data_IF_375186717775
#
_entry.id   IF_375186717775
#
_cell.length_a   1.000
_cell.length_b   1.000
_cell.length_c   1.000
_cell.angle_alpha   90.00
_cell.angle_beta   90.00
_cell.angle_gamma   90.00
#
_symmetry.space_group_name_H-M   'P 1'
#
loop_
_entity.id
_entity.type
_entity.pdbx_description
1 polymer ?
#
# COMPACT_ATOMS: atom_id res chain seq x y z
N UNK A 1 -30.39 -15.92 4.09
CA UNK A 1 -29.65 -16.47 3.19
C UNK A 1 -29.24 -15.26 2.24
N UNK A 2 -28.51 -14.25 2.58
CA UNK A 2 -28.48 -13.32 1.92
C UNK A 2 -27.70 -13.39 0.49
N UNK A 3 -28.41 -12.97 -0.66
CA UNK A 3 -27.63 -13.45 -1.85
C UNK A 3 -26.26 -12.36 -1.65
N UNK A 4 -25.43 -12.99 -1.02
CA UNK A 4 -23.94 -12.25 -1.12
C UNK A 4 -23.34 -12.25 -2.44
N UNK A 5 -23.50 -11.18 -3.65
CA UNK A 5 -23.18 -10.95 -4.57
C UNK A 5 -21.69 -11.35 -5.07
N UNK A 6 -21.96 -12.57 -5.97
CA UNK A 6 -20.17 -13.26 -6.13
C UNK A 6 -19.18 -12.35 -6.54
N UNK A 7 -17.70 -12.39 -6.40
CA UNK A 7 -16.77 -11.12 -6.84
C UNK A 7 -16.91 -11.50 -8.66
N UNK A 8 -17.56 -12.57 -8.87
CA UNK A 8 -17.80 -12.83 -10.43
C UNK A 8 -18.45 -11.71 -10.96
N UNK A 9 -19.68 -11.95 -10.46
CA UNK A 9 -20.69 -10.76 -10.60
C UNK A 9 -19.89 -8.88 -10.45
N UNK A 10 -19.64 -8.97 -9.76
CA UNK A 10 -18.79 -7.68 -9.06
C UNK A 10 -17.77 -6.62 -10.61
N UNK A 11 -16.74 -8.59 -10.64
CA UNK A 11 -15.87 -7.99 -11.57
C UNK A 11 -16.56 -7.02 -13.00
N UNK A 12 -17.38 -7.97 -13.75
CA UNK A 12 -18.03 -6.86 -14.54
C UNK A 12 -18.77 -5.54 -14.85
N UNK A 13 -19.14 -5.29 -13.54
CA UNK A 13 -19.84 -4.31 -13.20
C UNK A 13 -18.69 -3.07 -12.68
N UNK A 14 -17.56 -3.24 -11.93
CA UNK A 14 -16.57 -1.99 -11.80
C UNK A 14 -15.83 -2.17 -13.31
N UNK A 15 -15.53 -3.06 -14.01
CA UNK A 15 -14.92 -2.70 -15.58
C UNK A 15 -16.21 -2.06 -16.68
N UNK A 16 -17.08 -2.16 -16.21
CA UNK A 16 -18.23 -1.12 -17.03
C UNK A 16 -18.18 0.24 -16.13
N UNK A 17 -18.89 0.40 -15.06
CA UNK A 17 -17.97 1.09 -13.88
C UNK A 17 -16.78 2.24 -14.10
N UNK A 18 -15.84 1.64 -14.62
CA UNK A 18 -14.64 2.10 -15.46
C UNK A 18 -14.76 2.65 -16.67
N UNK A 19 -14.65 1.74 -17.29
CA UNK A 19 -14.65 2.15 -19.23
C UNK A 19 -15.66 2.72 -19.74
N UNK A 20 -17.01 2.66 -19.29
CA UNK A 20 -17.65 3.52 -19.55
C UNK A 20 -18.60 5.02 -18.85
N UNK A 21 -18.33 4.82 -17.83
CA UNK A 21 -18.86 5.86 -16.61
C UNK A 21 -17.47 7.04 -16.15
N UNK A 22 -16.17 6.06 -16.05
CA UNK A 22 -15.14 6.69 -15.05
C UNK A 22 -15.73 7.19 -13.69
N UNK A 23 -15.23 7.32 -13.00
CA UNK A 23 -14.96 7.88 -11.47
C UNK A 23 -14.41 8.97 -11.64
N UNK A 24 -14.87 10.00 -11.90
CA UNK A 24 -14.46 11.43 -11.58
C UNK A 24 -14.44 12.75 -10.42
N UNK A 25 -15.54 11.86 -9.86
CA UNK A 25 -15.87 12.73 -8.24
C UNK A 25 -14.98 11.70 -7.09
N UNK A 26 -14.71 12.09 -6.35
CA UNK A 26 -13.59 12.15 -4.71
C UNK A 26 -14.69 11.57 -4.16
N UNK A 27 -16.34 12.05 -4.04
CA UNK A 27 -17.06 11.54 -3.09
C UNK A 27 -17.25 10.13 -3.83
N UNK A 28 -18.04 10.31 -4.52
CA UNK A 28 -18.55 8.64 -5.34
C UNK A 28 -17.32 7.79 -5.28
N UNK A 29 -16.01 7.80 -5.38
CA UNK A 29 -14.63 7.55 -5.34
C UNK A 29 -14.80 6.68 -4.02
N UNK A 30 -15.11 7.62 -2.98
CA UNK A 30 -15.03 6.82 -1.31
C UNK A 30 -15.95 6.32 -0.71
N UNK A 31 -17.23 6.42 -1.48
CA UNK A 31 -18.45 6.14 -0.81
C UNK A 31 -18.26 4.35 -1.53
N UNK A 32 -18.21 4.01 -2.72
CA UNK A 32 -17.71 2.52 -3.15
C UNK A 32 -16.47 2.13 -2.60
N UNK A 33 -15.52 2.84 -2.28
CA UNK A 33 -14.23 2.38 -1.60
C UNK A 33 -14.85 1.66 -0.33
N UNK A 34 -15.79 3.15 0.33
CA UNK A 34 -16.42 2.35 1.85
C UNK A 34 -17.10 1.27 1.68
N UNK A 35 -17.94 1.26 1.26
CA UNK A 35 -19.41 0.39 1.03
C UNK A 35 -19.15 -0.59 0.05
N UNK A 36 -18.26 -0.82 -1.00
CA UNK A 36 -18.03 -2.33 -1.88
C UNK A 36 -16.64 -2.77 -1.33
N UNK A 37 -15.39 -1.78 -2.14
CA UNK A 37 -13.86 -2.48 -2.04
C UNK A 37 -13.55 -2.80 -1.05
N UNK A 38 -13.68 -1.98 0.25
CA UNK A 38 -12.73 -2.36 1.50
C UNK A 38 -13.48 -3.71 2.37
N UNK A 39 -14.36 -3.81 2.81
CA UNK A 39 -15.01 -4.96 2.76
C UNK A 39 -14.75 -6.04 2.36
N UNK A 40 -15.23 -6.05 0.62
CA UNK A 40 -13.86 -7.31 -0.01
C UNK A 40 -12.81 -7.02 -0.20
N UNK A 41 -11.61 -6.56 -0.12
CA UNK A 41 -10.48 -6.35 0.40
C UNK A 41 -10.06 -7.27 1.80
N UNK A 42 -11.07 -6.37 2.81
CA UNK A 42 -11.08 -7.26 3.98
C UNK A 42 -11.43 -9.10 3.90
N UNK A 43 -12.38 -9.46 3.06
CA UNK A 43 -12.44 -10.62 3.10
C UNK A 43 -11.71 -11.38 2.51
N UNK A 44 -11.24 -11.19 1.33
CA UNK A 44 -10.06 -11.79 0.80
C UNK A 44 -8.87 -11.66 1.47
N UNK A 45 -8.28 -10.04 2.31
CA UNK A 45 -7.32 -10.80 3.58
C UNK A 45 -7.65 -11.97 4.72
N UNK A 46 -9.10 -11.83 5.16
CA UNK A 46 -9.39 -12.80 5.99
C UNK A 46 -9.08 -14.64 5.12
N UNK A 47 -9.11 -14.51 4.25
CA UNK A 47 -9.30 -16.23 3.22
C UNK A 47 -8.12 -16.62 3.36
N UNK A 48 -7.00 -15.59 3.22
CA UNK A 48 -5.63 -15.70 2.99
C UNK A 48 -4.84 -16.48 4.22
N UNK A 49 -5.19 -17.78 4.93
CA UNK A 49 -4.81 -18.52 5.82
C UNK A 49 -4.58 -20.12 5.03
N UNK A 50 -3.60 -20.92 5.71
CA UNK A 50 -3.10 -22.28 5.30
C UNK A 50 -4.63 -22.85 4.46
N UNK A 51 -5.51 -22.79 5.13
CA UNK A 51 -6.33 -23.53 4.86
C UNK A 51 -7.41 -23.34 3.89
N UNK A 52 -7.53 -21.82 4.01
CA UNK A 52 -8.56 -21.54 3.16
C UNK A 52 -7.96 -20.71 1.98
N UNK A 53 -7.11 -20.76 1.67
CA UNK A 53 -6.16 -19.46 0.62
C UNK A 53 -6.54 -19.81 -1.13
N UNK A 54 -6.62 -21.35 -1.15
CA UNK A 54 -6.57 -21.77 -2.20
C UNK A 54 -8.43 -22.83 -2.71
N UNK A 55 -9.43 -22.03 -1.95
CA UNK A 55 -10.95 -22.14 -1.47
C UNK A 55 -11.33 -21.56 -2.95
N UNK A 56 -12.39 -21.67 -3.77
CA UNK A 56 -12.34 -21.05 -5.29
C UNK A 56 -13.23 -19.38 -5.11
N UNK A 57 -13.67 -19.18 -3.57
CA UNK A 57 -14.32 -18.22 -3.07
C UNK A 57 -12.74 -17.05 -2.78
N UNK A 58 -11.66 -17.72 -2.33
CA UNK A 58 -10.66 -16.88 -1.82
C UNK A 58 -10.06 -16.73 -3.52
N UNK A 59 -9.70 -17.52 -4.18
CA UNK A 59 -9.29 -17.17 -5.94
C UNK A 59 -10.24 -16.40 -6.65
N UNK A 60 -11.43 -16.57 -6.22
CA UNK A 60 -12.57 -15.31 -7.34
C UNK A 60 -12.41 -13.83 -6.80
N UNK A 61 -12.37 -13.73 -5.30
CA UNK A 61 -11.81 -12.68 -4.66
C UNK A 61 -10.47 -12.05 -5.27
N UNK A 62 -9.47 -12.54 -5.33
CA UNK A 62 -8.10 -12.29 -5.69
C UNK A 62 -7.69 -11.93 -7.17
N UNK A 63 -8.91 -13.07 -7.98
CA UNK A 63 -9.09 -12.30 -9.67
C UNK A 63 -10.04 -11.15 -9.34
N UNK A 64 -11.01 -10.88 -8.71
CA UNK A 64 -11.92 -9.46 -8.76
C UNK A 64 -11.08 -8.39 -8.10
N UNK A 65 -10.24 -8.67 -7.16
CA UNK A 65 -9.53 -7.37 -6.93
C UNK A 65 -8.49 -7.07 -7.33
N UNK A 66 -7.78 -8.12 -8.10
CA UNK A 66 -6.57 -7.65 -8.87
C UNK A 66 -7.14 -7.06 -10.25
N UNK A 67 -7.98 -7.79 -10.54
CA UNK A 67 -8.16 -7.52 -12.53
C UNK A 67 -9.19 -6.25 -12.81
N UNK A 68 -9.75 -6.18 -11.63
CA UNK A 68 -10.85 -4.97 -11.60
C UNK A 68 -10.93 -3.50 -10.64
N UNK A 69 -10.41 -4.01 -9.51
CA UNK A 69 -10.84 -3.21 -8.01
C UNK A 69 -9.12 -2.58 -7.75
N UNK A 70 -8.09 -2.83 -8.19
CA UNK A 70 -6.96 -2.72 -8.24
C UNK A 70 -6.24 -1.79 -9.10
N UNK A 71 -6.25 -2.00 -10.24
CA UNK A 71 -6.35 -0.88 -11.45
C UNK A 71 -7.28 0.40 -11.59
N UNK A 72 -8.58 0.10 -10.95
CA UNK A 72 -9.25 1.27 -11.03
C UNK A 72 -8.82 2.33 -9.77
N UNK A 73 -8.35 1.59 -8.78
CA UNK A 73 -7.99 2.68 -7.95
C UNK A 73 -6.42 2.86 -8.26
N UNK A 74 -6.35 2.60 -8.67
CA UNK A 74 -4.34 3.24 -9.46
C UNK A 74 -4.72 4.34 -10.22
N UNK A 75 -5.84 3.79 -11.05
CA UNK A 75 -5.96 5.20 -12.39
C UNK A 75 -6.86 6.62 -11.56
N UNK A 76 -7.40 6.07 -10.46
CA UNK A 76 -8.03 6.94 -9.55
C UNK A 76 -7.16 7.36 -8.09
N UNK A 77 -6.31 7.20 -8.34
CA UNK A 77 -5.11 7.65 -7.24
C UNK A 77 -5.29 8.91 -6.98
N UNK A 78 -5.30 9.93 -8.05
CA UNK A 78 -5.12 11.13 -7.70
C UNK A 78 -6.17 11.87 -7.30
N UNK A 79 -7.32 11.22 -7.07
CA UNK A 79 -8.72 11.56 -6.23
C UNK A 79 -8.12 11.41 -4.78
N UNK A 80 -7.43 10.60 -4.61
CA UNK A 80 -6.92 10.52 -3.12
C UNK A 80 -6.20 11.86 -2.44
N UNK A 81 -5.96 12.96 -2.90
CA UNK A 81 -5.28 14.04 -2.89
C UNK A 81 -6.73 14.62 -1.86
N UNK A 82 -6.47 15.27 -0.76
CA UNK A 82 -7.08 16.43 0.09
C UNK A 82 -7.78 15.02 0.89
N UNK A 83 -7.34 14.04 1.28
CA UNK A 83 -8.95 13.04 1.49
C UNK A 83 -8.84 12.99 3.15
N UNK A 84 -8.33 13.99 3.87
CA UNK A 84 -7.75 13.57 5.47
C UNK A 84 -8.81 13.89 6.58
N UNK A 85 -9.96 14.49 5.87
CA UNK A 85 -11.47 14.24 6.47
C UNK A 85 -11.63 12.33 6.44
N UNK A 86 -11.19 11.72 5.33
CA UNK A 86 -11.39 9.88 5.48
C UNK A 86 -10.01 9.22 6.05
N UNK A 87 -9.48 9.92 6.44
CA UNK A 87 -7.75 9.54 7.04
C UNK A 87 -8.09 7.98 7.62
N UNK A 88 -9.18 7.72 8.64
CA UNK A 88 -9.01 5.81 9.15
C UNK A 88 -9.46 5.54 8.09
N UNK A 89 -10.31 6.03 7.23
CA UNK A 89 -10.64 4.75 5.92
C UNK A 89 -9.43 4.46 4.83
N UNK A 90 -8.96 5.20 4.51
CA UNK A 90 -7.75 5.33 3.50
C UNK A 90 -6.88 4.78 4.10
N UNK A 91 -6.63 4.66 5.60
CA UNK A 91 -5.37 4.16 6.66
C UNK A 91 -6.04 2.60 6.74
N UNK A 92 -7.07 2.30 6.68
CA UNK A 92 -7.55 0.90 6.70
C UNK A 92 -7.42 -0.02 5.19
N UNK A 93 -7.53 0.74 3.98
CA UNK A 93 -7.47 0.60 2.89
C UNK A 93 -6.22 0.53 2.67
N UNK A 94 -5.10 1.01 2.83
CA UNK A 94 -3.85 1.10 2.68
C UNK A 94 -3.14 -0.48 3.46
N UNK A 95 -3.44 -0.47 4.43
CA UNK A 95 -2.82 -1.45 5.26
C UNK A 95 -3.42 -2.91 4.72
N UNK A 96 -4.77 -2.96 4.30
CA UNK A 96 -5.34 -4.02 3.92
C UNK A 96 -4.75 -4.45 2.44
N UNK A 97 -4.46 -3.35 1.56
CA UNK A 97 -3.93 -3.95 0.06
C UNK A 97 -1.98 -4.20 0.48
N UNK A 98 -1.81 -3.58 1.90
CA UNK A 98 -0.27 -4.11 1.85
C UNK A 98 -0.28 -5.50 2.69
N UNK A 99 -1.42 -5.90 3.13
CA UNK A 99 -1.58 -7.06 3.64
C UNK A 99 -1.57 -7.98 2.51
N UNK A 100 -2.62 -7.46 1.88
CA UNK A 100 -2.63 -8.34 0.33
C UNK A 100 -1.87 -9.08 -0.38
N UNK A 101 -0.40 -7.98 -0.67
CA UNK A 101 0.27 -8.21 -1.47
C UNK A 101 1.16 -9.02 -1.12
N UNK A 102 1.61 -9.43 0.61
CA UNK A 102 1.74 -10.87 0.90
C UNK A 102 0.79 -12.06 0.87
N UNK A 103 0.07 -11.93 -0.02
CA UNK A 103 -0.90 -13.66 -0.05
C UNK A 103 -0.25 -14.49 -0.81
N UNK A 104 -0.69 -15.88 0.07
CA UNK A 104 0.19 -17.12 -0.29
C UNK A 104 -0.08 -17.36 -1.67
N UNK A 105 -1.43 -17.06 -2.26
CA UNK A 105 -2.20 -17.64 -3.71
C UNK A 105 -1.93 -17.03 -4.32
N UNK A 106 -1.37 -16.12 -4.88
CA UNK A 106 -0.87 -15.01 -5.59
C UNK A 106 -0.18 -15.12 -6.76
N UNK A 107 -0.44 -14.65 -7.65
CA UNK A 107 0.37 -15.20 -9.05
C UNK A 107 1.26 -13.80 -9.14
N UNK A 108 2.10 -13.92 -9.92
CA UNK A 108 3.29 -12.55 -9.60
C UNK A 108 2.78 -11.16 -10.88
N UNK A 109 1.41 -11.83 -11.66
CA UNK A 109 0.92 -10.12 -12.12
C UNK A 109 0.24 -9.92 -11.04
N UNK A 110 -0.91 -10.72 -10.53
CA UNK A 110 -1.31 -10.40 -9.15
C UNK A 110 -0.84 -9.15 -8.25
N UNK A 111 0.54 -9.59 -7.55
CA UNK A 111 1.53 -9.04 -7.15
C UNK A 111 1.78 -7.88 -7.61
N UNK A 112 1.85 -8.14 -8.71
CA UNK A 112 2.36 -6.52 -9.56
C UNK A 112 1.56 -6.00 -9.62
N UNK A 113 -0.15 -5.61 -9.80
CA UNK A 113 -0.95 -5.14 -9.89
C UNK A 113 -1.33 -4.36 -8.32
N UNK A 114 -1.04 -5.20 -6.92
CA UNK A 114 -1.51 -4.79 -5.87
C UNK A 114 -0.34 -3.91 -5.39
N UNK A 115 1.21 -3.96 -6.39
CA UNK A 115 2.32 -3.05 -6.21
C UNK A 115 1.96 -1.93 -6.66
N UNK A 116 1.21 -2.20 -7.94
CA UNK A 116 1.35 -0.47 -8.67
C UNK A 116 0.41 0.45 -7.93
N UNK A 117 -0.80 -0.21 -7.76
CA UNK A 117 -1.65 0.04 -6.97
C UNK A 117 -1.57 1.08 -5.67
N UNK A 118 -0.68 0.66 -4.60
CA UNK A 118 0.09 0.92 -3.45
C UNK A 118 1.03 1.95 -3.27
N UNK A 119 1.48 1.82 -4.93
CA UNK A 119 2.77 2.52 -5.27
C UNK A 119 2.04 4.00 -5.61
N UNK A 120 1.27 3.75 -6.48
CA UNK A 120 0.22 5.29 -7.42
C UNK A 120 -0.45 5.88 -5.92
N UNK A 121 -1.26 5.01 -5.06
CA UNK A 121 -1.91 5.99 -3.62
C UNK A 121 -0.75 6.08 -3.04
N UNK A 122 -0.10 5.85 -3.13
CA UNK A 122 1.23 6.67 -2.07
C UNK A 122 1.88 7.96 -2.32
N UNK A 123 1.74 7.74 -4.00
CA UNK A 123 2.30 9.21 -4.61
C UNK A 123 1.29 10.44 -4.64
N UNK A 124 0.11 9.99 -4.06
CA UNK A 124 -1.09 11.33 -3.60
C UNK A 124 -1.30 11.59 -2.20
N UNK A 125 -1.47 10.80 -1.88
CA UNK A 125 -1.53 10.87 -0.07
C UNK A 125 -0.74 11.50 0.27
N UNK A 126 -1.10 11.86 1.42
CA UNK A 126 -0.18 13.06 2.37
C UNK A 126 0.80 11.95 3.60
N UNK A 127 1.34 12.61 3.29
CA UNK A 127 3.01 11.92 4.50
C UNK A 127 2.21 11.29 6.00
N UNK A 128 1.48 12.31 6.57
CA UNK A 128 0.97 12.17 7.92
C UNK A 128 -0.09 10.59 8.06
N UNK A 129 -0.89 10.79 6.28
CA UNK A 129 -1.49 9.83 6.81
C UNK A 129 -0.99 8.32 6.20
N UNK A 130 0.38 7.66 6.01
CA UNK A 130 0.84 6.97 6.05
C UNK A 130 1.67 6.13 7.63
N UNK A 131 1.77 7.57 8.13
CA UNK A 131 2.22 7.01 9.51
C UNK A 131 1.82 5.75 10.32
N UNK A 132 0.67 5.48 10.11
CA UNK A 132 0.30 3.95 10.79
C UNK A 132 0.79 2.74 9.71
N UNK A 133 0.91 2.76 8.31
CA UNK A 133 1.15 2.01 7.61
C UNK A 133 2.79 2.09 7.98
N UNK A 134 3.83 3.15 8.07
CA UNK A 134 5.36 3.07 8.31
C UNK A 134 5.25 2.14 9.51
N UNK A 135 4.35 2.79 11.10
CA UNK A 135 4.68 1.85 11.98
C UNK A 135 4.27 0.14 11.64
N UNK A 136 3.59 -0.19 10.91
CA UNK A 136 3.95 -1.87 10.60
C UNK A 136 5.25 -1.84 9.88
N UNK A 137 5.11 -0.67 8.77
CA UNK A 137 6.97 -1.38 7.81
C UNK A 137 8.25 -1.58 8.58
N UNK A 138 8.49 -0.82 10.29
CA UNK A 138 8.87 -0.68 11.25
C UNK A 138 9.97 -2.50 11.04
N UNK A 139 8.64 -2.82 11.07
CA UNK A 139 8.48 -4.49 11.90
C UNK A 139 8.99 -5.07 11.07
N UNK A 140 8.39 -5.48 10.11
CA UNK A 140 8.09 -5.97 8.35
C UNK A 140 9.88 -6.06 7.48
N UNK A 141 9.96 -4.74 7.54
CA UNK A 141 11.27 -4.60 6.61
C UNK A 141 12.74 -5.06 6.72
N UNK A 142 13.08 -4.48 8.07
CA UNK A 142 14.16 -5.36 8.74
C UNK A 142 14.38 -6.66 8.47
N UNK A 143 13.26 -7.46 8.33
CA UNK A 143 13.33 -9.03 8.45
C UNK A 143 14.29 -9.62 7.05
N UNK A 144 14.07 -8.38 6.10
CA UNK A 144 14.42 -8.63 4.54
C UNK A 144 14.22 -10.01 4.29
N UNK A 145 13.10 -10.66 4.16
CA UNK A 145 12.93 -11.94 3.69
C UNK A 145 11.97 -11.83 1.90
N UNK A 146 11.65 -12.59 1.53
CA UNK A 146 11.54 -12.65 0.26
C UNK A 146 10.33 -11.51 -0.31
N UNK A 147 9.63 -11.71 0.56
CA UNK A 147 8.11 -10.16 0.73
C UNK A 147 8.93 -8.87 0.98
N UNK A 148 10.15 -8.63 1.16
CA UNK A 148 10.43 -7.21 1.34
C UNK A 148 10.96 -6.49 0.02
N UNK A 149 11.02 -7.10 -1.05
CA UNK A 149 10.91 -6.26 -2.16
C UNK A 149 10.05 -5.08 -2.47
N UNK A 150 8.56 -5.05 -2.17
CA UNK A 150 7.87 -4.37 -2.49
C UNK A 150 8.10 -2.71 -1.57
N UNK A 151 7.80 -3.42 0.25
CA UNK A 151 7.85 -2.63 1.01
C UNK A 151 9.27 -1.72 0.94
N UNK A 152 10.72 -2.14 0.25
CA UNK A 152 11.60 -1.58 0.28
C UNK A 152 11.15 -0.26 -1.32
N UNK A 153 11.19 -0.44 -2.48
CA UNK A 153 10.19 0.38 -3.34
C UNK A 153 9.30 1.66 -2.76
N UNK A 154 8.44 0.63 -2.04
CA UNK A 154 7.38 2.08 -1.29
C UNK A 154 8.37 2.73 -0.44
N UNK A 155 8.64 2.74 0.78
CA UNK A 155 10.02 3.22 1.24
C UNK A 155 10.84 4.03 0.43
N UNK A 156 11.62 3.65 -0.21
CA UNK A 156 12.33 4.39 -1.48
C UNK A 156 11.50 5.29 -1.98
N UNK A 157 10.43 5.09 -2.60
CA UNK A 157 9.40 6.18 -3.31
C UNK A 157 8.91 6.83 -2.33
N UNK A 158 8.46 6.69 -0.99
CA UNK A 158 8.25 7.88 0.08
C UNK A 158 9.04 8.77 0.08
N UNK A 159 10.36 8.16 0.67
CA UNK A 159 11.02 9.23 1.29
C UNK A 159 12.08 9.80 0.31
N UNK A 160 12.17 9.50 -0.73
CA UNK A 160 12.45 10.28 -1.85
C UNK A 160 12.11 11.64 -2.68
N UNK A 161 10.30 11.29 -2.18
CA UNK A 161 9.38 12.13 -2.58
C UNK A 161 8.91 13.23 -1.11
N UNK A 162 9.43 12.39 -0.05
CA UNK A 162 8.69 13.48 1.11
C UNK A 162 10.35 13.72 1.71
N UNK A 163 11.47 13.79 1.37
CA UNK A 163 12.39 14.34 2.40
C UNK A 163 12.58 15.31 3.22
N UNK A 164 12.13 16.01 2.42
CA UNK A 164 11.65 17.76 3.03
C UNK A 164 10.78 17.94 3.54
N UNK A 165 9.60 17.16 4.30
CA UNK A 165 8.83 17.14 5.08
C UNK A 165 9.46 16.58 6.03
N UNK A 166 10.42 15.00 6.24
CA UNK A 166 10.88 14.93 7.14
C UNK A 166 12.21 15.96 7.35
N UNK A 167 12.91 16.29 6.43
CA UNK A 167 13.98 17.16 7.44
C UNK A 167 14.29 18.24 7.67
N UNK A 168 12.98 19.02 6.91
CA UNK A 168 13.42 20.68 7.58
C UNK A 168 12.09 20.91 8.91
N UNK A 169 12.90 21.82 9.73
CA UNK A 169 12.12 22.63 10.81
C UNK A 169 10.72 22.82 10.20
N UNK A 170 10.68 23.88 9.60
CA UNK A 170 9.34 24.64 9.00
C UNK A 170 8.35 23.51 7.86
N UNK A 171 8.85 22.33 8.07
CA UNK A 171 8.07 21.40 7.36
C UNK A 171 8.06 21.33 5.74
N UNK A 172 6.76 20.89 5.04
CA UNK A 172 6.67 21.27 3.34
C UNK A 172 5.92 22.10 3.22
N UNK A 173 5.49 23.23 2.33
CA UNK A 173 4.45 23.72 2.14
C UNK A 173 3.16 23.04 1.94
N UNK A 174 2.23 23.05 2.23
CA UNK A 174 0.77 22.05 2.10
C UNK A 174 0.79 20.95 2.86
N UNK A 175 1.85 20.86 3.33
CA UNK A 175 1.80 19.21 3.73
C UNK A 175 2.21 19.06 5.01
N UNK A 176 2.45 20.13 5.82
CA UNK A 176 2.77 20.20 6.96
C UNK A 176 4.11 20.08 7.50
N UNK A 177 4.61 19.84 9.30
CA UNK A 177 5.39 19.56 9.82
C UNK A 177 5.26 17.85 10.07
N UNK A 178 6.04 17.14 9.90
CA UNK A 178 6.91 15.99 10.89
C UNK A 178 6.21 16.02 12.14
N UNK A 179 5.84 14.93 12.46
CA UNK A 179 5.64 14.40 14.02
C UNK A 179 6.93 13.73 14.75
N UNK A 180 6.99 13.93 16.42
CA UNK A 180 8.39 12.98 16.54
C UNK A 180 7.98 11.41 16.60
N UNK A 181 6.97 10.99 16.44
CA UNK A 181 6.75 9.95 16.08
C UNK A 181 6.87 9.17 14.71
N UNK A 182 6.45 9.88 13.93
CA UNK A 182 7.16 9.90 12.33
C UNK A 182 8.88 9.67 12.12
N UNK A 183 9.56 10.87 12.89
CA UNK A 183 10.92 10.95 12.78
C UNK A 183 11.44 9.46 13.30
N UNK A 184 10.90 9.10 14.51
CA UNK A 184 11.83 8.21 15.42
C UNK A 184 11.04 6.76 14.77
N UNK A 185 10.15 6.86 13.46
CA UNK A 185 9.62 5.86 12.99
C UNK A 185 10.89 5.37 11.37
N UNK A 186 10.72 6.92 10.67
CA UNK A 186 12.14 6.59 10.14
C UNK A 186 13.81 6.42 10.44
N UNK A 187 13.87 6.98 11.86
CA UNK A 187 15.13 6.38 12.86
C UNK A 187 15.08 5.01 12.38
N UNK A 188 13.80 3.93 13.33
CA UNK A 188 13.92 2.52 13.22
C UNK A 188 14.00 2.12 11.74
N UNK A 189 13.52 2.33 10.93
CA UNK A 189 13.51 2.31 9.40
C UNK A 189 14.94 1.92 9.09
N UNK A 190 15.62 3.11 8.86
CA UNK A 190 17.15 3.05 8.66
C UNK A 190 17.88 2.30 9.44
N UNK A 191 18.05 2.16 10.87
CA UNK A 191 18.98 1.78 11.56
C UNK A 191 18.03 -0.18 11.40
N UNK A 192 17.24 -0.35 11.36
CA UNK A 192 16.94 -2.07 11.19
C UNK A 192 17.32 -2.13 9.79
N UNK A 193 17.42 -1.48 8.51
CA UNK A 193 17.23 -2.04 7.14
C UNK A 193 19.15 -2.18 7.12
N UNK A 194 19.44 -1.37 7.91
CA UNK A 194 21.03 -1.14 7.72
C UNK A 194 21.43 -2.40 8.81
N UNK A 195 21.31 -2.73 10.17
CA UNK A 195 21.54 -3.62 10.80
C UNK A 195 21.34 -5.36 10.22
N UNK A 196 20.15 -5.45 9.79
CA UNK A 196 19.74 -6.43 8.96
C UNK A 196 21.06 -6.42 7.50
N UNK A 197 21.18 -5.84 6.62
CA UNK A 197 22.13 -5.70 5.92
C UNK A 197 23.32 -6.20 6.00
N UNK A 198 24.12 -5.98 7.46
CA UNK A 198 25.03 -5.97 7.38
C UNK A 198 25.61 -7.27 8.01
N UNK A 199 24.28 -7.64 8.73
CA UNK A 199 23.99 -9.23 9.27
C UNK A 199 24.28 -10.42 7.67
N UNK A 200 23.48 -10.01 6.96
CA UNK A 200 23.15 -10.37 5.60
C UNK A 200 23.76 -11.22 4.66
N UNK A 201 24.12 -12.10 4.20
CA UNK A 201 24.85 -12.70 2.93
C UNK A 201 24.36 -11.95 2.11
N UNK A 202 25.49 -11.35 1.42
CA UNK A 202 25.00 -10.60 0.10
C UNK A 202 24.18 -10.81 -1.12
N UNK A 203 23.15 -10.81 -1.43
CA UNK A 203 22.32 -11.01 -2.25
C UNK A 203 21.77 -9.29 -3.10
N UNK A 204 22.83 -10.13 -4.63
CA UNK A 204 22.86 -8.99 -5.40
C UNK A 204 21.22 -8.25 -5.55
N UNK A 205 19.94 -8.68 -5.93
CA UNK A 205 18.99 -8.01 -6.02
C UNK A 205 18.51 -7.29 -4.92
N UNK A 206 18.63 -8.20 -3.65
CA UNK A 206 17.81 -7.43 -2.33
C UNK A 206 18.91 -5.60 -2.54
N UNK A 207 20.48 -6.32 -2.49
CA UNK A 207 20.86 -4.85 -2.10
C UNK A 207 20.67 -3.59 -3.08
N UNK A 208 20.21 -4.38 -4.33
CA UNK A 208 19.67 -2.99 -5.67
C UNK A 208 18.92 -2.19 -5.30
N UNK A 209 17.74 -3.05 -4.63
CA UNK A 209 16.43 -2.31 -3.78
C UNK A 209 16.63 -1.37 -2.64
N UNK A 210 17.79 -2.05 -1.68
CA UNK A 210 17.65 -1.75 -0.02
C UNK A 210 18.72 -1.22 0.25
N UNK A 211 19.60 -0.74 -1.06
CA UNK A 211 20.55 0.44 -1.09
C UNK A 211 20.12 1.56 -1.38
N UNK A 212 19.49 2.10 -2.33
CA UNK A 212 18.33 2.93 -2.73
C UNK A 212 17.47 3.53 -1.46
N UNK A 213 16.74 2.50 -0.95
CA UNK A 213 16.21 2.68 -0.21
C UNK A 213 16.59 3.37 1.51
N UNK A 214 18.31 2.79 1.71
CA UNK A 214 18.55 3.49 2.76
C UNK A 214 18.89 4.94 2.61
N UNK A 215 19.33 5.30 1.39
CA UNK A 215 19.84 6.36 0.97
C UNK A 215 18.97 7.60 1.16
N UNK A 216 17.45 6.89 0.56
CA UNK A 216 16.23 7.94 0.65
C UNK A 216 15.81 7.90 1.79
N UNK A 217 16.04 7.19 3.14
CA UNK A 217 15.59 7.10 4.58
C UNK A 217 16.72 8.25 5.03
N UNK A 218 18.41 8.02 4.35
CA UNK A 218 19.05 9.11 5.35
C UNK A 218 18.92 10.33 4.75
N UNK A 219 18.33 10.98 3.51
CA UNK A 219 18.26 11.71 3.26
C UNK A 219 17.04 12.85 4.03
N UNK A 220 16.04 12.38 4.48
CA UNK A 220 15.00 12.22 5.18
C UNK A 220 15.29 12.69 6.51
N UNK A 221 16.20 11.70 7.18
CA UNK A 221 16.74 12.26 8.41
C UNK A 221 17.37 13.92 8.57
N UNK A 222 17.05 14.47 9.96
CA UNK A 222 17.50 15.62 9.74
C UNK A 222 18.83 16.02 10.20
#
# INVERSE_FOLDING_TARGET
MAASFVPEHKAPMVLFLDRVYGVQSQEFLLHVLEVGFLPDMRAAASLDTATFSTTEMALALNRYLCLAVMPLITKCAPLFAGTEHRAIMVDSMLHTIYRLSRGRALTKAQRDAIEECLMALCRYIRPSMLQHLLRRLVFDVPILNEFAKMPLKLLTNHYERCWRYYCLPSGWPNMGVSSEEELHLTRKLFWGIFDSLAHKKFEAELYKLAMPCLCAIAGALP
#
